data_IF_077841443040
#
_entry.id   IF_077841443040
#
_cell.length_a   1.000
_cell.length_b   1.000
_cell.length_c   1.000
_cell.angle_alpha   90.00
_cell.angle_beta   90.00
_cell.angle_gamma   90.00
#
_symmetry.space_group_name_H-M   'P 1'
#
loop_
_entity.id
_entity.type
_entity.pdbx_description
1 polymer ?
#
# COMPACT_ATOMS: atom_id res chain seq x y z
N UNK A 1 35.74 -17.30 -38.15
CA UNK A 1 33.93 -16.99 -37.90
C UNK A 1 33.34 -18.10 -37.27
N UNK A 2 33.30 -19.21 -37.28
CA UNK A 2 32.89 -20.39 -36.34
C UNK A 2 32.96 -20.07 -35.23
N UNK A 3 33.99 -19.93 -35.08
CA UNK A 3 35.05 -20.07 -33.15
C UNK A 3 34.11 -18.15 -32.63
N UNK A 4 34.30 -17.60 -33.23
CA UNK A 4 33.78 -16.07 -32.38
C UNK A 4 32.55 -16.04 -32.37
N UNK A 5 31.55 -17.51 -33.37
CA UNK A 5 30.02 -16.65 -33.06
C UNK A 5 29.69 -18.24 -32.17
N UNK A 6 30.60 -18.90 -32.08
CA UNK A 6 30.34 -20.03 -30.53
C UNK A 6 30.72 -19.31 -29.91
N UNK A 7 31.47 -18.58 -29.36
CA UNK A 7 32.50 -17.61 -28.46
C UNK A 7 30.93 -16.33 -28.39
N UNK A 8 30.83 -15.83 -28.74
CA UNK A 8 29.56 -14.76 -28.79
C UNK A 8 28.50 -15.57 -28.06
N UNK A 9 27.96 -16.73 -28.16
CA UNK A 9 26.62 -17.62 -28.43
C UNK A 9 26.70 -18.11 -26.96
N UNK A 10 28.00 -18.59 -26.77
CA UNK A 10 28.41 -19.27 -24.93
C UNK A 10 28.04 -17.55 -24.35
N UNK A 11 28.63 -16.71 -24.45
CA UNK A 11 28.10 -15.65 -23.77
C UNK A 11 27.10 -14.96 -23.40
N UNK A 12 26.09 -14.93 -24.88
CA UNK A 12 24.66 -14.56 -24.76
C UNK A 12 24.00 -15.42 -23.85
N UNK A 13 24.19 -16.80 -24.23
CA UNK A 13 23.80 -17.77 -22.87
C UNK A 13 23.67 -17.61 -21.45
N UNK A 14 24.92 -17.32 -21.23
CA UNK A 14 25.33 -17.22 -19.88
C UNK A 14 24.61 -15.82 -19.24
N UNK A 15 24.41 -14.70 -20.01
CA UNK A 15 23.67 -13.71 -19.98
C UNK A 15 21.88 -13.95 -20.15
N UNK A 16 21.63 -14.22 -20.97
CA UNK A 16 19.87 -14.37 -21.35
C UNK A 16 19.88 -15.45 -20.02
N UNK A 17 20.80 -16.42 -19.16
CA UNK A 17 20.50 -17.25 -17.63
C UNK A 17 20.07 -16.03 -17.01
N UNK A 18 21.45 -15.27 -16.74
CA UNK A 18 21.40 -14.53 -15.36
C UNK A 18 20.39 -13.62 -15.79
N UNK A 19 19.57 -13.28 -16.63
CA UNK A 19 18.18 -12.24 -16.97
C UNK A 19 17.48 -12.94 -16.83
N UNK A 20 16.83 -14.40 -17.01
CA UNK A 20 15.62 -15.20 -17.14
C UNK A 20 15.74 -15.29 -15.42
N UNK A 21 16.68 -15.54 -14.58
CA UNK A 21 16.78 -15.53 -12.78
C UNK A 21 16.65 -14.31 -12.18
N UNK A 22 16.89 -13.37 -12.76
CA UNK A 22 16.67 -11.79 -12.12
C UNK A 22 15.14 -11.82 -12.45
N UNK A 23 14.68 -12.11 -13.57
CA UNK A 23 12.88 -12.10 -14.07
C UNK A 23 12.09 -12.90 -13.44
N UNK A 24 12.55 -13.62 -12.74
CA UNK A 24 12.01 -14.58 -11.65
C UNK A 24 12.19 -14.44 -10.59
N UNK A 25 13.10 -13.96 -10.29
CA UNK A 25 13.24 -13.04 -8.96
C UNK A 25 12.50 -12.00 -8.78
N UNK A 26 12.22 -11.28 -9.29
CA UNK A 26 11.23 -10.31 -10.14
C UNK A 26 9.84 -10.42 -9.66
N UNK A 27 9.46 -11.36 -10.40
CA UNK A 27 7.90 -11.44 -10.45
C UNK A 27 7.97 -12.63 -9.13
N UNK A 28 8.60 -13.31 -8.85
CA UNK A 28 8.27 -13.88 -7.28
C UNK A 28 8.21 -13.09 -5.94
N UNK A 29 9.19 -12.30 -6.05
CA UNK A 29 8.32 -10.78 -5.59
C UNK A 29 7.34 -10.08 -5.24
N UNK A 30 6.58 -9.58 -6.98
CA UNK A 30 5.85 -9.06 -7.17
C UNK A 30 4.84 -9.82 -6.64
N UNK A 31 4.45 -11.24 -6.92
CA UNK A 31 3.69 -12.20 -5.86
C UNK A 31 3.50 -12.13 -4.71
N UNK A 32 4.73 -12.34 -4.04
CA UNK A 32 4.95 -12.72 -2.56
C UNK A 32 4.70 -11.64 -1.70
N UNK A 33 4.97 -10.24 -2.16
CA UNK A 33 5.02 -9.04 -1.30
C UNK A 33 3.41 -8.50 -2.04
N UNK A 34 2.62 -8.23 -1.71
CA UNK A 34 1.63 -7.60 -1.53
C UNK A 34 2.00 -6.57 -1.05
N UNK A 35 1.68 -5.49 -1.73
CA UNK A 35 1.20 -3.69 -1.09
C UNK A 35 0.22 -3.32 -1.33
N UNK A 36 0.01 -2.20 -0.35
CA UNK A 36 -1.28 -1.36 -0.17
C UNK A 36 -1.34 -0.67 -1.27
N UNK A 37 -2.73 -0.16 -1.66
CA UNK A 37 -2.76 1.38 -2.87
C UNK A 37 -2.99 2.28 -2.44
N UNK A 38 -1.80 2.96 -2.95
CA UNK A 38 -2.10 4.59 -2.70
C UNK A 38 -3.19 5.13 -3.33
N UNK A 39 -3.73 5.92 -3.04
CA UNK A 39 -5.36 6.56 -3.74
C UNK A 39 -5.02 7.69 -4.10
N UNK A 40 -4.94 8.72 -5.24
CA UNK A 40 -5.00 10.35 -5.57
C UNK A 40 -6.16 10.55 -4.84
N UNK A 41 -5.93 11.76 -4.51
CA UNK A 41 -7.52 13.12 -4.18
C UNK A 41 -8.88 12.29 -4.79
N UNK A 42 -8.25 12.97 -6.39
CA UNK A 42 -9.63 11.85 -7.04
C UNK A 42 -9.96 11.08 -6.87
N UNK A 43 -9.54 9.87 -7.29
CA UNK A 43 -9.98 9.12 -6.27
C UNK A 43 -10.64 8.12 -5.10
N UNK A 44 -9.86 8.90 -4.23
CA UNK A 44 -10.32 8.98 -2.91
C UNK A 44 -11.79 9.36 -2.77
N UNK A 45 -12.19 10.62 -3.28
CA UNK A 45 -12.85 11.28 -3.15
C UNK A 45 -14.44 10.56 -4.14
N UNK A 46 -13.84 10.37 -5.23
CA UNK A 46 -15.03 9.47 -6.00
C UNK A 46 -15.19 7.82 -5.49
N UNK A 47 -14.43 7.36 -4.21
CA UNK A 47 -14.75 6.10 -3.73
C UNK A 47 -15.69 6.70 -2.45
N UNK A 48 -16.02 7.49 -1.77
CA UNK A 48 -16.60 8.13 -0.72
C UNK A 48 -17.78 8.71 -1.71
N UNK A 49 -18.10 9.45 -2.43
CA UNK A 49 -19.21 9.59 -3.47
C UNK A 49 -19.84 8.36 -3.78
N UNK A 50 -19.30 7.49 -4.34
CA UNK A 50 -19.80 5.56 -4.56
C UNK A 50 -20.16 5.31 -3.36
N UNK A 51 -19.89 5.39 -2.85
CA UNK A 51 -20.77 4.80 -0.75
C UNK A 51 -19.47 3.35 -0.84
N UNK A 52 -18.44 3.26 -1.33
CA UNK A 52 -17.35 2.36 -1.67
C UNK A 52 -16.97 2.18 -0.04
N UNK A 53 -16.59 0.67 0.56
CA UNK A 53 -16.32 0.49 1.85
C UNK A 53 -14.81 -0.43 1.52
N UNK A 54 -14.41 0.47 2.40
CA UNK A 54 -12.63 -0.21 1.87
C UNK A 54 -12.23 -0.08 3.42
N UNK A 55 -10.60 -0.03 4.02
CA UNK A 55 -10.05 -0.07 5.00
C UNK A 55 -9.02 1.46 4.64
N UNK A 56 -9.37 2.37 5.11
CA UNK A 56 -8.52 3.29 4.90
C UNK A 56 -7.39 4.00 5.86
N UNK A 57 -6.19 4.26 5.28
CA UNK A 57 -5.07 4.63 6.17
C UNK A 57 -4.59 6.07 5.47
N UNK A 58 -4.59 7.44 6.26
CA UNK A 58 -4.17 8.67 6.12
C UNK A 58 -3.52 9.07 6.71
N UNK A 59 -2.10 9.68 6.34
CA UNK A 59 -0.94 10.33 6.70
C UNK A 59 0.23 11.19 6.14
N UNK A 60 0.69 11.95 5.83
CA UNK A 60 2.05 12.53 5.62
C UNK A 60 3.67 11.50 5.17
N UNK A 61 3.51 11.34 4.26
CA UNK A 61 4.46 10.81 3.49
C UNK A 61 5.67 10.96 3.67
N UNK A 62 6.02 12.22 4.23
CA UNK A 62 7.13 13.14 5.13
C UNK A 62 7.48 12.64 6.42
N UNK A 63 6.57 12.45 7.28
CA UNK A 63 6.51 12.09 8.53
C UNK A 63 7.60 10.85 8.60
N UNK A 64 7.66 10.85 9.62
CA UNK A 64 8.71 9.46 10.15
C UNK A 64 8.22 8.55 10.76
N UNK A 65 7.00 8.99 11.08
CA UNK A 65 5.92 8.03 11.95
C UNK A 65 5.28 7.34 10.89
N UNK A 66 4.74 8.09 9.83
CA UNK A 66 4.20 7.33 8.54
C UNK A 66 5.65 6.66 7.75
N UNK A 67 6.31 6.98 7.84
CA UNK A 67 7.38 6.19 6.95
C UNK A 67 7.26 4.54 7.50
N UNK A 68 7.16 4.43 8.82
CA UNK A 68 7.14 3.14 9.80
C UNK A 68 6.19 2.32 9.70
N UNK A 69 5.25 3.42 9.88
CA UNK A 69 3.48 2.64 9.44
C UNK A 69 3.32 1.97 7.80
N UNK A 70 4.03 2.28 6.68
CA UNK A 70 4.04 1.85 5.67
C UNK A 70 4.63 0.51 5.64
N UNK A 71 6.02 0.48 6.31
CA UNK A 71 6.40 -1.47 6.49
C UNK A 71 5.05 -2.03 7.09
N UNK A 72 4.40 -1.68 8.35
CA UNK A 72 3.38 -2.40 8.66
C UNK A 72 2.31 -2.61 7.70
N UNK A 73 1.69 -1.38 7.74
CA UNK A 73 0.94 -1.79 6.32
C UNK A 73 1.27 -2.90 5.23
N UNK A 74 2.53 -2.70 4.68
CA UNK A 74 2.86 -3.68 3.67
C UNK A 74 2.93 -4.85 4.39
N UNK A 75 3.56 -5.24 5.60
CA UNK A 75 3.07 -6.83 6.62
C UNK A 75 1.94 -6.94 6.48
N UNK A 76 1.06 -6.17 6.91
CA UNK A 76 -0.15 -6.74 7.21
C UNK A 76 -1.11 -7.38 5.57
N UNK A 77 -0.70 -6.14 4.69
CA UNK A 77 -1.16 -6.40 3.11
C UNK A 77 -0.54 -7.88 2.55
N UNK A 78 0.49 -7.84 2.90
CA UNK A 78 1.24 -9.49 2.29
C UNK A 78 0.46 -10.88 2.93
N UNK A 79 0.50 -10.40 4.28
CA UNK A 79 -0.36 -11.42 4.91
C UNK A 79 -2.01 -11.55 5.15
N UNK A 80 -2.50 -10.57 4.94
CA UNK A 80 -3.81 -10.45 4.42
C UNK A 80 -4.54 -9.97 3.22
N UNK A 81 -4.08 -10.64 2.35
CA UNK A 81 -4.55 -10.09 0.50
C UNK A 81 -5.94 -10.24 0.04
N UNK A 82 -6.66 -10.66 0.95
CA UNK A 82 -8.13 -10.19 0.70
C UNK A 82 -8.41 -9.00 1.31
N UNK A 83 -7.82 -8.50 2.28
CA UNK A 83 -8.26 -6.82 2.80
C UNK A 83 -7.81 -6.08 2.52
N UNK A 84 -7.50 -5.44 1.41
CA UNK A 84 -6.95 -4.38 0.56
C UNK A 84 -6.73 -2.95 1.31
N UNK A 85 -5.83 -2.25 1.60
CA UNK A 85 -5.44 -1.29 2.69
C UNK A 85 -5.29 -0.30 1.42
N UNK A 86 -6.09 0.74 1.62
CA UNK A 86 -5.57 2.05 0.73
C UNK A 86 -5.62 2.90 1.79
N UNK A 87 -4.47 3.89 1.06
CA UNK A 87 -3.69 4.63 1.49
C UNK A 87 -3.50 6.11 1.14
N UNK A 88 -3.74 7.39 1.78
CA UNK A 88 -4.35 8.73 0.65
C UNK A 88 -3.14 9.89 2.23
N UNK A 89 -1.94 9.89 0.99
CA UNK A 89 -0.87 11.14 1.12
C UNK A 89 -1.79 12.39 1.55
N UNK A 90 -1.56 12.79 2.95
CA UNK A 90 -1.89 14.46 3.00
C UNK A 90 -0.78 15.24 3.05
N UNK A 91 0.27 14.56 2.49
CA UNK A 91 1.50 15.97 2.04
C UNK A 91 0.66 16.72 1.46
N UNK A 92 1.03 18.26 1.68
CA UNK A 92 0.29 19.27 0.85
C UNK A 92 -1.19 19.34 0.63
N UNK A 93 -1.81 18.77 1.58
CA UNK A 93 -2.94 19.37 1.59
C UNK A 93 -3.48 19.84 3.46
N UNK A 94 -4.69 20.52 3.58
CA UNK A 94 -4.89 21.18 4.17
C UNK A 94 -5.03 20.37 5.16
N UNK A 95 -5.35 21.49 6.70
CA UNK A 95 -5.05 20.05 8.05
C UNK A 95 -6.48 19.82 8.39
N UNK A 96 -7.66 20.56 7.63
CA UNK A 96 -8.77 20.00 7.70
C UNK A 96 -9.25 18.94 6.40
N UNK A 97 -8.55 18.72 5.53
CA UNK A 97 -8.99 17.94 4.38
C UNK A 97 -9.64 16.71 4.34
N UNK A 98 -8.90 15.78 5.48
CA UNK A 98 -9.99 14.68 6.24
C UNK A 98 -11.10 15.14 6.76
N UNK A 99 -10.92 15.94 7.57
CA UNK A 99 -11.85 16.33 8.41
C UNK A 99 -13.21 17.20 7.77
N UNK A 100 -13.87 17.24 6.81
CA UNK A 100 -14.09 17.79 5.29
C UNK A 100 -14.79 16.69 4.83
N UNK A 101 -13.68 16.11 3.97
CA UNK A 101 -14.49 14.62 3.05
C UNK A 101 -14.83 14.00 4.23
N UNK A 102 -14.70 13.40 5.16
CA UNK A 102 -14.97 11.98 6.07
C UNK A 102 -15.67 12.20 7.12
N UNK A 103 -16.14 13.51 7.37
CA UNK A 103 -16.97 14.46 8.25
C UNK A 103 -16.44 13.76 9.90
N UNK A 104 -15.30 13.65 9.92
CA UNK A 104 -14.70 13.14 10.99
C UNK A 104 -13.72 14.36 12.25
N UNK A 105 -13.16 14.20 13.08
CA UNK A 105 -12.27 15.21 13.49
C UNK A 105 -11.04 14.30 13.97
N UNK A 106 -10.20 14.18 12.99
CA UNK A 106 -8.95 13.48 13.16
C UNK A 106 -7.55 14.04 13.19
N UNK A 107 -6.43 13.09 13.71
CA UNK A 107 -5.17 13.39 13.70
C UNK A 107 -4.77 12.23 12.66
N UNK A 108 -3.18 12.61 11.92
CA UNK A 108 -2.81 12.46 11.10
C UNK A 108 -1.13 11.54 11.40
N UNK A 109 -0.68 10.25 11.45
CA UNK A 109 -1.40 9.31 10.46
C UNK A 109 -2.67 8.87 11.48
N UNK A 110 -3.85 7.97 10.54
CA UNK A 110 -4.83 7.57 11.28
C UNK A 110 -5.34 6.73 10.27
N UNK A 111 -5.72 5.34 10.76
CA UNK A 111 -6.55 4.16 10.14
C UNK A 111 -7.67 4.32 10.47
N UNK A 112 -8.68 3.95 9.28
CA UNK A 112 -10.02 4.40 8.77
C UNK A 112 -10.89 3.18 8.25
N UNK A 113 -11.92 2.89 9.19
CA UNK A 113 -12.80 1.49 8.10
C UNK A 113 -14.18 2.30 7.44
N UNK A 114 -14.15 1.96 6.36
CA UNK A 114 -15.02 2.96 5.90
C UNK A 114 -16.18 1.40 5.06
N UNK A 115 -17.40 2.11 5.49
CA UNK A 115 -18.46 1.12 5.31
C UNK A 115 -19.90 2.31 4.52
N UNK A 116 -20.10 1.92 3.39
CA UNK A 116 -20.75 2.48 2.41
C UNK A 116 -20.79 4.18 2.08
N UNK A 117 -19.14 4.54 1.97
CA UNK A 117 -19.17 6.24 2.55
C UNK A 117 -19.04 6.63 3.64
N UNK A 118 -19.10 5.84 4.91
CA UNK A 118 -19.27 6.34 6.14
C UNK A 118 -17.85 5.57 6.78
N UNK A 119 -17.41 7.05 7.56
CA UNK A 119 -15.98 6.14 8.37
C UNK A 119 -16.95 5.52 9.72
N UNK A 120 -17.42 4.26 10.23
CA UNK A 120 -17.73 3.30 10.83
C UNK A 120 -16.77 3.03 12.20
N UNK A 121 -15.27 3.10 11.87
CA UNK A 121 -14.01 3.51 12.95
C UNK A 121 -13.35 3.59 12.49
N UNK A 122 -12.54 4.48 13.71
CA UNK A 122 -11.36 4.98 13.26
C UNK A 122 -10.22 5.07 14.61
N UNK A 123 -8.70 4.83 13.99
CA UNK A 123 -7.58 4.99 14.91
C UNK A 123 -6.23 5.82 14.70
N UNK A 124 -6.94 6.55 15.63
CA UNK A 124 -5.28 8.00 15.17
C UNK A 124 -4.34 7.23 15.81
N UNK A 125 -3.15 7.64 14.95
CA UNK A 125 -1.62 7.67 15.41
C UNK A 125 -1.03 6.11 14.27
N UNK A 126 0.00 6.40 14.37
CA UNK A 126 0.57 4.62 13.78
C UNK A 126 0.73 3.82 14.89
N UNK A 127 0.74 2.58 14.54
CA UNK A 127 -0.02 1.33 14.99
C UNK A 127 0.86 0.26 14.67
N UNK A 128 1.76 -0.54 15.39
CA UNK A 128 2.29 -2.06 15.58
C UNK A 128 1.27 -2.63 14.55
N UNK A 129 2.10 -3.81 14.48
CA UNK A 129 1.40 -4.74 13.66
C UNK A 129 0.20 -5.63 13.38
N UNK A 130 0.12 -5.75 15.77
CA UNK A 130 -0.55 -6.58 15.94
C UNK A 130 -2.02 -5.84 16.16
N UNK A 131 -1.52 -4.64 16.49
CA UNK A 131 -2.69 -3.70 16.61
C UNK A 131 -3.15 -3.42 16.12
N UNK A 132 -2.69 -3.00 14.55
CA UNK A 132 -3.35 -2.89 13.28
C UNK A 132 -4.20 -4.19 12.96
N UNK A 133 -3.38 -5.21 13.09
CA UNK A 133 -4.35 -6.72 12.17
C UNK A 133 -5.51 -6.64 13.61
N UNK A 134 -5.77 -6.31 14.82
CA UNK A 134 -6.47 -6.41 16.01
C UNK A 134 -7.58 -5.31 15.72
N UNK A 135 -7.45 -4.27 15.42
CA UNK A 135 -8.29 -3.16 14.65
C UNK A 135 -9.14 -3.57 13.45
N UNK A 136 -8.55 -3.77 12.74
CA UNK A 136 -8.96 -4.23 10.92
C UNK A 136 -9.98 -4.95 11.53
N UNK A 137 -9.38 -6.43 12.02
CA UNK A 137 -10.48 -7.74 12.26
C UNK A 137 -11.70 -7.27 13.41
N UNK A 138 -11.51 -6.32 14.20
CA UNK A 138 -12.44 -6.34 14.76
C UNK A 138 -14.06 -5.15 14.48
N UNK A 139 -13.33 -4.39 13.61
CA UNK A 139 -14.23 -3.59 12.75
C UNK A 139 -14.78 -3.49 11.34
N UNK A 140 -13.99 -5.05 10.79
CA UNK A 140 -14.55 -5.46 9.39
C UNK A 140 -16.26 -5.98 9.10
#
# INVERSE_FOLDING_TARGET
MKDFIKKFAREISVFGLVLVVFLGLFIYRQVTYATYTTLSSTKFEQKIENKDSFILVAGDSSDSAMKSFQEVMTTYQTKNRKNKIYYVDTKGKSSNYLTKKLNVNISTPSTFIIKKGKVTAKYPGALQYYYFKDFINANL
#
